data_IF_189553753342
#
_entry.id   IF_189553753342
#
_cell.length_a   1.000
_cell.length_b   1.000
_cell.length_c   1.000
_cell.angle_alpha   90.00
_cell.angle_beta   90.00
_cell.angle_gamma   90.00
#
_symmetry.space_group_name_H-M   'P 1'
#
loop_
_entity.id
_entity.type
_entity.pdbx_description
1 polymer ?
#
# COMPACT_ATOMS: atom_id res chain seq x y z
N UNK A 1 49.36 15.40 -53.98
CA UNK A 1 48.72 14.04 -54.33
C UNK A 1 47.43 14.03 -52.92
N UNK A 2 46.27 14.14 -53.11
CA UNK A 2 45.66 13.75 -52.20
C UNK A 2 44.56 12.75 -52.02
N UNK A 3 45.11 12.03 -50.97
CA UNK A 3 44.27 10.73 -50.38
C UNK A 3 42.52 10.92 -50.14
N UNK A 4 41.58 10.51 -51.03
CA UNK A 4 40.15 10.82 -50.47
C UNK A 4 40.23 9.29 -49.68
N UNK A 5 39.96 9.87 -48.26
CA UNK A 5 39.46 8.67 -47.23
C UNK A 5 37.71 8.38 -48.00
N UNK A 6 37.73 7.44 -48.33
CA UNK A 6 36.32 6.91 -48.55
C UNK A 6 36.18 6.53 -47.23
N UNK A 7 35.03 7.43 -46.62
CA UNK A 7 34.39 6.70 -45.72
C UNK A 7 33.20 6.03 -45.42
N UNK A 8 33.22 4.43 -45.55
CA UNK A 8 32.51 3.43 -45.28
C UNK A 8 31.59 3.35 -44.38
N UNK A 9 30.39 3.64 -44.76
CA UNK A 9 29.17 3.59 -43.44
C UNK A 9 28.51 2.28 -43.94
N UNK A 10 28.71 1.66 -42.94
CA UNK A 10 28.15 0.11 -42.77
C UNK A 10 27.11 0.43 -42.35
N UNK A 11 26.01 -0.05 -42.89
CA UNK A 11 24.38 -0.20 -42.73
C UNK A 11 24.36 -1.42 -41.97
N UNK A 12 24.01 -2.07 -40.59
CA UNK A 12 23.52 -3.07 -40.57
C UNK A 12 21.80 -3.13 -39.91
N UNK A 13 20.95 -4.11 -40.66
CA UNK A 13 19.95 -4.05 -40.67
C UNK A 13 19.59 -5.19 -39.56
N UNK A 14 19.28 -4.83 -38.34
CA UNK A 14 18.88 -5.75 -37.40
C UNK A 14 17.38 -6.25 -36.87
N UNK A 15 17.31 -7.20 -37.35
CA UNK A 15 15.71 -7.63 -37.34
C UNK A 15 15.33 -8.62 -36.05
N UNK A 16 14.55 -7.79 -35.25
CA UNK A 16 13.98 -8.12 -33.44
C UNK A 16 13.14 -9.17 -33.62
N UNK A 17 12.57 -10.01 -33.67
CA UNK A 17 12.04 -10.78 -33.58
C UNK A 17 11.34 -11.10 -32.22
N UNK A 18 10.11 -9.98 -31.89
CA UNK A 18 10.38 -10.45 -30.20
C UNK A 18 8.82 -11.06 -29.86
N UNK A 19 8.35 -12.08 -29.09
CA UNK A 19 6.84 -12.08 -29.12
C UNK A 19 5.97 -10.97 -28.31
N UNK A 20 4.91 -10.74 -29.09
CA UNK A 20 3.61 -9.72 -28.42
C UNK A 20 4.14 -9.47 -26.91
N UNK A 21 4.12 -8.00 -26.75
CA UNK A 21 4.94 -7.59 -25.27
C UNK A 21 3.40 -8.35 -24.38
N UNK A 22 2.11 -8.18 -24.85
CA UNK A 22 1.13 -8.58 -24.42
C UNK A 22 1.46 -10.09 -23.87
N UNK A 23 1.86 -10.91 -24.51
CA UNK A 23 2.50 -12.33 -24.18
C UNK A 23 3.44 -12.75 -23.31
N UNK A 24 4.60 -11.40 -23.42
CA UNK A 24 5.22 -11.52 -22.25
C UNK A 24 5.28 -10.84 -21.42
N UNK A 25 4.33 -10.17 -21.50
CA UNK A 25 3.53 -9.88 -19.87
C UNK A 25 2.75 -10.89 -19.14
N UNK A 26 2.18 -11.37 -19.74
CA UNK A 26 1.16 -12.79 -19.22
C UNK A 26 1.82 -13.49 -18.76
N UNK A 27 2.78 -13.83 -19.41
CA UNK A 27 4.13 -15.55 -19.08
C UNK A 27 4.82 -14.50 -17.48
N UNK A 28 5.16 -13.49 -17.60
CA UNK A 28 6.21 -12.95 -16.15
C UNK A 28 4.64 -12.83 -15.19
N UNK A 29 3.40 -12.73 -15.52
CA UNK A 29 2.37 -12.65 -14.41
C UNK A 29 2.43 -11.28 -14.23
N UNK A 30 2.53 -9.82 -14.88
CA UNK A 30 2.34 -8.44 -14.26
C UNK A 30 1.39 -8.25 -14.81
N UNK A 31 0.17 -8.57 -15.42
CA UNK A 31 -1.06 -8.23 -16.09
C UNK A 31 -1.53 -8.27 -15.01
N UNK A 32 -2.97 -7.61 -14.74
CA UNK A 32 -4.20 -6.85 -14.02
C UNK A 32 -4.44 -8.93 -13.27
N UNK A 33 -3.81 -8.30 -12.11
CA UNK A 33 -4.81 -9.84 -11.50
C UNK A 33 -3.68 -10.58 -11.50
N UNK A 34 -2.64 -10.70 -11.90
CA UNK A 34 -1.31 -11.57 -12.01
C UNK A 34 -0.37 -12.13 -10.88
N UNK A 35 -0.18 -13.17 -10.57
CA UNK A 35 0.47 -13.70 -10.08
C UNK A 35 2.24 -12.60 -9.13
N UNK A 36 2.37 -11.69 -9.81
CA UNK A 36 3.38 -10.42 -9.56
C UNK A 36 2.19 -9.42 -8.80
N UNK A 37 1.32 -9.15 -9.18
CA UNK A 37 1.01 -8.07 -7.75
C UNK A 37 0.21 -8.96 -7.12
N UNK A 38 -0.46 -10.01 -7.15
CA UNK A 38 -1.15 -11.00 -6.17
C UNK A 38 0.11 -10.65 -4.59
N UNK A 39 1.14 -11.28 -5.58
CA UNK A 39 2.43 -11.53 -4.13
C UNK A 39 2.97 -9.90 -3.55
N UNK A 40 2.65 -9.29 -4.70
CA UNK A 40 3.04 -7.77 -4.25
C UNK A 40 2.02 -7.40 -2.98
N UNK A 41 0.91 -7.14 -3.76
CA UNK A 41 -0.69 -7.27 -2.26
C UNK A 41 -0.35 -7.90 -0.96
N UNK A 42 -0.17 -9.16 -1.47
CA UNK A 42 -0.06 -10.22 0.11
C UNK A 42 1.43 -9.33 0.68
N UNK A 43 2.27 -9.40 0.03
CA UNK A 43 3.97 -8.76 0.85
C UNK A 43 3.36 -7.69 1.46
N UNK A 44 2.64 -6.68 1.19
CA UNK A 44 2.10 -5.39 1.69
C UNK A 44 0.72 -5.64 2.94
N UNK A 45 0.28 -6.17 2.10
CA UNK A 45 -0.53 -6.38 3.48
C UNK A 45 -0.13 -7.33 4.50
N UNK A 46 0.79 -8.27 4.39
CA UNK A 46 1.26 -8.32 6.07
C UNK A 46 2.13 -7.53 6.58
N UNK A 47 2.77 -7.08 5.98
CA UNK A 47 3.83 -6.19 6.53
C UNK A 47 2.98 -4.80 7.23
N UNK A 48 2.07 -4.53 6.49
CA UNK A 48 1.33 -2.92 7.09
C UNK A 48 0.98 -2.86 7.94
N UNK A 49 0.27 -4.18 8.55
CA UNK A 49 -0.28 -4.38 9.87
C UNK A 49 0.73 -4.19 11.20
N UNK A 50 1.58 -4.22 11.07
CA UNK A 50 3.09 -3.96 11.92
C UNK A 50 2.93 -2.18 12.41
N UNK A 51 2.44 -1.35 11.42
CA UNK A 51 2.25 -0.38 11.26
C UNK A 51 1.00 0.38 11.85
N UNK A 52 -0.36 -0.75 11.76
CA UNK A 52 -1.51 -0.34 11.91
C UNK A 52 -1.53 -0.23 13.58
N UNK A 53 -2.33 0.86 13.84
CA UNK A 53 -3.04 0.45 15.32
C UNK A 53 -3.45 -0.57 16.12
N UNK A 54 -3.25 -1.18 17.02
CA UNK A 54 -3.62 -2.56 17.51
C UNK A 54 -4.04 -1.83 18.94
N UNK A 55 -5.72 -2.41 19.34
CA UNK A 55 -6.12 -2.78 20.62
C UNK A 55 -6.70 -4.13 20.46
N UNK A 56 -8.06 -4.20 19.38
CA UNK A 56 -8.29 -5.38 19.89
C UNK A 56 -7.80 -6.23 18.27
N UNK A 57 -7.49 -5.85 17.33
CA UNK A 57 -7.12 -6.52 16.42
C UNK A 57 -8.12 -6.30 15.56
N UNK A 58 -9.48 -5.33 15.33
CA UNK A 58 -10.35 -5.45 14.37
C UNK A 58 -10.38 -4.67 13.35
N UNK A 59 -9.30 -3.53 13.43
CA UNK A 59 -9.11 -2.80 12.31
C UNK A 59 -8.15 -3.53 11.30
N UNK A 60 -7.29 -4.68 11.77
CA UNK A 60 -6.29 -5.56 10.92
C UNK A 60 -7.21 -6.66 10.36
N UNK A 61 -7.72 -7.21 10.79
CA UNK A 61 -8.71 -8.10 10.79
C UNK A 61 -9.86 -7.82 9.93
N UNK A 62 -10.32 -6.75 9.85
CA UNK A 62 -11.39 -5.96 8.57
C UNK A 62 -10.22 -5.58 7.42
N UNK A 63 -9.21 -5.16 7.42
CA UNK A 63 -8.21 -4.60 6.37
C UNK A 63 -8.04 -6.09 5.31
N UNK A 64 -7.54 -7.22 6.07
CA UNK A 64 -7.55 -8.52 5.70
C UNK A 64 -8.81 -8.92 4.80
N UNK A 65 -9.64 -8.77 5.70
CA UNK A 65 -10.68 -9.16 4.62
C UNK A 65 -11.00 -8.74 3.71
N UNK A 66 -11.53 -7.08 3.80
CA UNK A 66 -11.31 -6.08 2.68
C UNK A 66 -10.03 -6.00 1.32
N UNK A 67 -9.70 -6.52 1.97
CA UNK A 67 -8.32 -6.17 0.75
C UNK A 67 -7.56 -7.87 0.49
N UNK A 68 -8.07 -8.24 -0.60
CA UNK A 68 -8.19 -9.53 -1.61
C UNK A 68 -6.61 -9.16 -2.29
N UNK A 69 -6.30 -10.51 -2.21
CA UNK A 69 -4.38 -10.13 -2.95
C UNK A 69 -4.63 -10.23 -4.21
N UNK A 70 -5.95 -10.36 -5.11
CA UNK A 70 -5.92 -10.09 -6.20
C UNK A 70 -6.44 -8.86 -6.81
N UNK A 71 -6.43 -7.88 -5.99
CA UNK A 71 -6.69 -6.15 -5.87
C UNK A 71 -5.34 -5.78 -5.77
N UNK A 72 -5.22 -4.40 -6.55
CA UNK A 72 -4.21 -3.50 -6.53
C UNK A 72 -4.15 -2.80 -5.62
N UNK A 73 -4.70 -2.88 -4.18
CA UNK A 73 -4.88 -2.17 -2.98
C UNK A 73 -5.21 -2.97 -1.73
N UNK A 74 -5.08 -1.68 -0.31
CA UNK A 74 -5.25 -2.07 0.73
C UNK A 74 -6.21 -1.30 0.66
N UNK A 75 -7.66 -1.97 1.89
CA UNK A 75 -9.09 -1.22 2.03
C UNK A 75 -8.84 -1.27 3.64
N UNK A 76 -8.94 -0.45 3.71
CA UNK A 76 -9.63 -0.40 5.65
C UNK A 76 -10.91 0.69 5.74
N UNK A 77 -12.33 0.35 5.37
CA UNK A 77 -13.32 0.61 6.05
C UNK A 77 -13.61 0.19 7.14
N UNK A 78 -13.67 1.47 7.89
CA UNK A 78 -14.23 1.07 9.41
C UNK A 78 -14.78 2.67 9.85
N UNK A 79 -15.48 3.04 10.69
CA UNK A 79 -16.14 4.28 10.75
C UNK A 79 -15.12 5.26 11.51
N UNK A 80 -14.20 4.62 12.13
CA UNK A 80 -12.57 5.55 12.62
C UNK A 80 -11.35 5.53 11.94
N UNK A 81 -11.26 4.49 10.92
CA UNK A 81 -10.39 4.49 9.91
C UNK A 81 -9.62 5.60 9.56
N UNK A 82 -10.39 6.66 9.19
CA UNK A 82 -9.78 8.44 9.19
C UNK A 82 -9.06 8.77 10.54
N UNK A 83 -9.59 8.69 11.88
CA UNK A 83 -9.30 8.80 12.74
C UNK A 83 -7.99 8.44 13.31
N UNK A 84 -7.91 7.16 13.11
CA UNK A 84 -6.71 6.38 12.97
C UNK A 84 -5.41 6.86 11.98
N UNK A 85 -5.72 6.84 10.79
CA UNK A 85 -4.56 7.37 9.96
C UNK A 85 -4.19 8.35 10.20
N UNK A 86 -5.08 9.73 10.24
CA UNK A 86 -4.40 10.57 10.29
C UNK A 86 -3.70 11.04 11.98
N UNK A 87 -4.02 10.25 12.94
CA UNK A 87 -3.54 10.59 14.17
C UNK A 87 -4.33 11.68 14.87
N UNK A 88 -5.32 12.37 14.41
CA UNK A 88 -6.23 13.07 15.17
C UNK A 88 -7.34 12.27 15.79
N UNK A 89 -8.29 13.37 16.76
CA UNK A 89 -9.06 12.96 17.35
C UNK A 89 -9.90 13.88 16.59
N UNK A 90 -11.44 12.88 16.32
CA UNK A 90 -12.17 13.46 15.33
C UNK A 90 -13.24 14.14 16.45
N UNK A 91 -13.81 15.16 15.88
CA UNK A 91 -14.34 16.18 17.17
C UNK A 91 -16.45 16.31 16.40
N UNK A 92 -16.88 16.51 17.48
CA UNK A 92 -18.32 17.36 17.14
C UNK A 92 -18.00 18.60 16.65
N UNK A 93 -17.97 19.73 15.43
CA UNK A 93 -17.96 20.90 15.36
C UNK A 93 -18.47 21.81 16.07
N UNK A 94 -19.75 21.05 16.66
CA UNK A 94 -20.55 22.42 17.28
C UNK A 94 -19.92 22.32 19.03
N UNK A 95 -19.67 21.09 19.59
CA UNK A 95 -19.43 21.10 21.03
C UNK A 95 -18.05 20.30 21.11
N UNK A 96 -17.23 20.68 20.11
CA UNK A 96 -15.77 20.32 20.19
C UNK A 96 -15.07 19.14 20.55
N UNK A 97 -16.34 18.19 21.21
CA UNK A 97 -16.19 17.13 21.95
C UNK A 97 -15.74 16.00 20.95
N UNK A 98 -15.18 14.39 21.51
CA UNK A 98 -15.23 13.26 20.57
C UNK A 98 -16.35 12.53 20.86
N UNK A 99 -17.10 12.86 21.84
CA UNK A 99 -18.65 12.28 22.00
C UNK A 99 -18.78 12.70 23.54
N UNK A 100 -19.71 11.61 24.35
CA UNK A 100 -20.13 11.81 25.57
C UNK A 100 -20.49 10.71 26.08
N UNK A 101 -20.16 10.26 27.45
CA UNK A 101 -20.67 9.25 27.61
C UNK A 101 -21.72 8.93 28.37
N UNK A 102 -22.64 8.29 28.13
CA UNK A 102 -24.42 7.41 28.47
C UNK A 102 -23.92 6.17 29.50
N UNK A 103 -25.34 6.10 30.34
CA UNK A 103 -25.32 4.61 30.48
C UNK A 103 -25.02 3.80 29.72
N UNK A 104 -25.33 3.80 28.14
CA UNK A 104 -24.72 2.23 27.74
C UNK A 104 -23.68 2.65 26.68
N UNK A 105 -22.43 3.30 27.62
CA UNK A 105 -20.68 3.59 26.88
C UNK A 105 -21.10 4.99 26.51
N UNK A 106 -19.75 4.93 25.74
CA UNK A 106 -19.19 6.13 24.76
C UNK A 106 -20.02 6.15 23.51
N UNK A 107 -20.80 7.26 23.25
CA UNK A 107 -21.93 7.81 22.38
C UNK A 107 -21.25 8.88 21.39
N UNK A 108 -21.42 9.21 20.59
CA UNK A 108 -21.34 10.30 19.43
C UNK A 108 -22.58 10.90 19.09
N UNK A 109 -22.81 12.05 18.62
CA UNK A 109 -24.05 12.57 18.07
C UNK A 109 -24.29 11.58 17.22
N UNK A 110 -25.75 11.45 16.56
CA UNK A 110 -26.00 10.73 15.11
C UNK A 110 -26.52 11.70 14.89
N UNK A 111 -25.82 11.97 13.00
CA UNK A 111 -26.11 12.27 12.03
C UNK A 111 -25.18 13.45 12.01
N UNK A 112 -24.27 13.88 12.76
CA UNK A 112 -23.12 14.80 12.31
C UNK A 112 -22.00 14.14 12.69
N UNK A 113 -21.62 15.24 10.81
CA UNK A 113 -20.24 14.86 10.71
C UNK A 113 -19.42 14.99 11.56
N UNK A 114 -18.44 13.92 11.69
CA UNK A 114 -16.90 14.62 12.78
C UNK A 114 -16.19 15.58 11.78
N UNK A 115 -15.53 16.48 12.95
CA UNK A 115 -14.29 17.55 11.96
C UNK A 115 -12.81 16.62 12.77
N UNK A 116 -11.64 17.00 12.21
CA UNK A 116 -10.52 16.61 12.53
C UNK A 116 -10.37 17.72 13.46
N UNK A 117 -9.89 17.40 14.61
CA UNK A 117 -9.38 18.30 15.41
C UNK A 117 -8.01 18.58 15.67
N UNK A 118 -7.16 19.43 16.46
CA UNK A 118 -5.47 19.48 16.63
C UNK A 118 -4.83 18.39 17.61
N UNK A 119 -6.26 18.40 18.27
CA UNK A 119 -5.54 17.12 19.30
C UNK A 119 -4.94 15.65 18.47
N UNK A 120 -3.97 15.23 19.25
CA UNK A 120 -3.48 14.16 18.59
C UNK A 120 -4.17 12.76 19.18
N UNK A 121 -3.68 11.38 18.51
CA UNK A 121 -4.14 10.59 18.95
C UNK A 121 -2.98 9.75 19.95
N UNK A 122 -3.06 9.03 21.15
CA UNK A 122 -2.38 8.27 21.61
C UNK A 122 -2.12 6.89 20.92
N UNK A 123 -1.58 6.52 20.47
CA UNK A 123 -1.22 4.97 19.89
C UNK A 123 -0.97 3.90 20.78
N UNK A 124 -1.64 2.74 21.50
CA UNK A 124 -0.68 1.72 22.18
C UNK A 124 -0.03 1.14 21.10
N UNK A 125 1.14 1.18 21.81
CA UNK A 125 2.45 0.41 21.14
C UNK A 125 2.72 -0.97 21.95
N UNK A 126 1.52 -1.56 23.02
CA UNK A 126 2.01 -2.61 23.60
C UNK A 126 2.46 -3.94 22.77
N UNK A 127 1.29 -3.97 21.81
CA UNK A 127 1.39 -5.09 20.36
C UNK A 127 1.75 -4.41 19.19
N UNK A 128 1.83 -3.56 18.80
CA UNK A 128 2.69 -3.17 17.87
C UNK A 128 3.50 -1.75 17.72
N UNK A 129 4.95 -2.01 18.10
CA UNK A 129 5.71 -1.07 18.28
C UNK A 129 5.54 0.44 17.79
N UNK A 130 5.69 0.01 16.19
CA UNK A 130 5.72 1.14 14.99
C UNK A 130 4.50 1.49 14.76
N UNK A 131 3.45 1.11 15.74
CA UNK A 131 2.12 1.79 15.15
C UNK A 131 2.03 3.20 15.54
N UNK A 132 1.51 3.86 14.33
CA UNK A 132 1.36 5.27 14.21
C UNK A 132 0.30 6.13 13.18
N UNK A 133 0.07 6.79 12.78
CA UNK A 133 -0.47 7.90 11.63
C UNK A 133 0.08 7.75 10.58
N UNK A 134 -0.61 7.61 9.25
CA UNK A 134 0.21 7.20 7.94
C UNK A 134 0.73 5.60 7.88
N UNK A 135 0.36 4.92 8.13
CA UNK A 135 1.01 3.22 8.55
C UNK A 135 1.54 2.90 7.03
N UNK A 136 1.03 3.26 5.77
CA UNK A 136 1.22 3.01 4.05
C UNK A 136 2.72 3.80 4.32
N UNK A 137 3.12 5.53 4.81
CA UNK A 137 3.85 5.90 4.56
C UNK A 137 5.11 5.93 5.35
N UNK A 138 5.05 4.80 6.30
CA UNK A 138 5.84 4.18 7.52
C UNK A 138 6.25 3.05 6.96
N UNK A 139 5.54 2.11 6.51
CA UNK A 139 6.13 1.07 5.80
C UNK A 139 6.88 1.21 4.64
N UNK A 140 6.23 2.51 3.92
CA UNK A 140 7.42 2.52 2.69
C UNK A 140 8.51 3.31 2.96
N UNK A 141 8.96 3.89 3.81
CA UNK A 141 10.16 4.74 4.35
C UNK A 141 10.60 3.70 4.93
N UNK A 142 9.94 2.55 5.52
CA UNK A 142 11.06 1.54 6.28
C UNK A 142 11.15 0.43 5.80
N UNK A 143 10.74 -0.08 5.01
CA UNK A 143 10.91 -1.65 4.13
C UNK A 143 10.17 -1.53 2.61
N UNK A 144 10.31 -0.45 1.86
CA UNK A 144 10.15 -0.10 0.59
C UNK A 144 10.96 -0.35 -0.06
N UNK A 145 12.31 -0.23 0.39
CA UNK A 145 13.74 -1.00 -0.53
C UNK A 145 13.42 -2.42 -0.26
N UNK A 146 13.44 -3.20 0.55
CA UNK A 146 13.45 -4.61 1.32
C UNK A 146 12.15 -5.17 0.10
N UNK A 147 10.85 -4.69 0.34
CA UNK A 147 9.59 -5.19 -0.83
C UNK A 147 10.04 -4.89 -2.44
N UNK A 148 10.28 -3.91 -2.75
CA UNK A 148 11.38 -3.84 -3.90
C UNK A 148 12.02 -5.21 -4.24
N UNK A 149 13.22 -5.55 -3.60
CA UNK A 149 14.16 -6.16 -3.98
C UNK A 149 13.39 -7.36 -3.98
N UNK A 150 12.52 -7.98 -2.66
CA UNK A 150 12.04 -9.05 -3.08
C UNK A 150 11.03 -9.03 -4.47
N UNK A 151 9.89 -8.16 -4.38
CA UNK A 151 9.50 -7.99 -5.81
C UNK A 151 10.26 -8.14 -7.00
N UNK A 152 11.30 -7.80 -7.39
CA UNK A 152 11.86 -8.39 -8.27
C UNK A 152 12.64 -9.20 -8.40
N UNK A 153 12.97 -10.01 -7.08
CA UNK A 153 13.54 -11.33 -6.98
C UNK A 153 12.32 -12.54 -7.42
N UNK A 154 11.19 -12.06 -7.40
CA UNK A 154 10.21 -13.40 -7.42
C UNK A 154 10.06 -13.05 -9.11
N UNK A 155 9.76 -11.83 -9.57
CA UNK A 155 10.19 -11.53 -11.44
C UNK A 155 10.86 -12.14 -11.72
N UNK A 156 12.55 -12.09 -11.85
CA UNK A 156 13.13 -13.05 -11.87
C UNK A 156 13.07 -14.14 -11.63
N UNK A 157 12.80 -15.04 -10.84
CA UNK A 157 12.47 -16.70 -10.77
C UNK A 157 11.19 -16.72 -11.68
N UNK A 158 10.38 -16.09 -11.90
CA UNK A 158 9.37 -16.39 -13.03
C UNK A 158 9.84 -16.15 -14.58
N UNK A 159 10.45 -15.66 -14.61
CA UNK A 159 10.79 -15.08 -16.43
C UNK A 159 12.07 -16.45 -16.75
N UNK A 160 12.71 -17.05 -15.29
CA UNK A 160 13.94 -18.61 -15.71
C UNK A 160 12.97 -19.51 -16.24
N UNK A 161 11.77 -19.34 -16.10
CA UNK A 161 10.50 -20.80 -16.12
C UNK A 161 9.95 -20.38 -17.31
#
# INVERSE_FOLDING_TARGET
MWRREVDMHVVGHIKVDMAPVKTILDRLGVNAKGDVQRFHTANVRRRIQRYMPYRSGATIKLMIVQSPADEPFIHVDVPYARMLYYGKVMVDPKTGAAGFLTANGWRSRKGVPKVKSNRDIRYDKTKNPRAGPFWDRRLVAAEGAQMTAELQEYVRRRGRR
#
